data_IF_298467780502
#
_entry.id   IF_298467780502
#
_cell.length_a   1.000
_cell.length_b   1.000
_cell.length_c   1.000
_cell.angle_alpha   90.00
_cell.angle_beta   90.00
_cell.angle_gamma   90.00
#
_symmetry.space_group_name_H-M   'P 1'
#
loop_
_entity.id
_entity.type
_entity.pdbx_description
1 polymer ?
#
# COMPACT_ATOMS: atom_id res chain seq x y z
N UNK A 1 7.19 -48.49 29.80
CA UNK A 1 7.00 -47.79 28.02
C UNK A 1 5.34 -47.85 27.67
N UNK A 2 4.66 -48.66 27.83
CA UNK A 2 3.13 -48.24 26.79
C UNK A 2 2.69 -47.15 27.01
N UNK A 3 2.37 -46.80 28.85
CA UNK A 3 1.78 -45.38 29.38
C UNK A 3 2.10 -44.26 28.49
N UNK A 4 3.90 -44.29 28.55
CA UNK A 4 4.52 -42.91 28.17
C UNK A 4 4.30 -42.77 26.84
N UNK A 5 3.78 -44.11 25.89
CA UNK A 5 3.98 -43.21 24.35
C UNK A 5 2.52 -43.49 24.22
N UNK A 6 1.46 -43.80 25.13
CA UNK A 6 -0.18 -43.42 25.27
C UNK A 6 0.01 -41.81 25.67
N UNK A 7 0.68 -41.37 26.25
CA UNK A 7 0.74 -39.76 27.24
C UNK A 7 1.51 -39.38 25.89
N UNK A 8 2.48 -39.54 25.24
CA UNK A 8 2.92 -38.53 23.93
C UNK A 8 2.18 -38.68 22.79
N UNK A 9 1.32 -39.36 22.36
CA UNK A 9 0.37 -39.12 21.39
C UNK A 9 -0.91 -38.66 21.67
N UNK A 10 -1.43 -38.75 22.90
CA UNK A 10 -2.46 -37.46 23.74
C UNK A 10 -1.99 -36.14 23.73
N UNK A 11 -0.74 -36.12 24.11
CA UNK A 11 -0.19 -34.64 23.90
C UNK A 11 -0.05 -34.26 22.57
N UNK A 12 0.67 -34.96 21.67
CA UNK A 12 0.41 -34.27 20.34
C UNK A 12 -1.24 -33.97 19.52
N UNK A 13 -2.22 -35.04 20.15
CA UNK A 13 -3.62 -34.83 19.82
C UNK A 13 -3.97 -33.61 20.01
N UNK A 14 -4.06 -33.07 21.25
CA UNK A 14 -4.20 -31.85 21.69
C UNK A 14 -4.00 -30.50 21.59
N UNK A 15 -2.30 -30.80 21.11
CA UNK A 15 -1.80 -29.69 20.11
C UNK A 15 -2.43 -29.61 18.94
N UNK A 16 -2.38 -30.64 17.91
CA UNK A 16 -3.31 -30.45 17.01
C UNK A 16 -4.43 -30.06 16.81
N UNK A 17 -5.16 -30.30 18.35
CA UNK A 17 -6.61 -29.49 17.87
C UNK A 17 -6.78 -28.38 18.68
N UNK A 18 -5.36 -28.36 19.39
CA UNK A 18 -5.55 -26.34 19.49
C UNK A 18 -5.20 -25.51 18.76
N UNK A 19 -4.17 -26.34 18.17
CA UNK A 19 -4.04 -24.99 16.42
C UNK A 19 -4.58 -25.46 15.26
N UNK A 20 -5.46 -26.87 15.41
CA UNK A 20 -6.65 -26.37 14.82
C UNK A 20 -8.27 -25.56 14.81
N UNK A 21 -7.95 -25.13 16.16
CA UNK A 21 -9.18 -24.42 16.83
C UNK A 21 -8.77 -22.88 16.15
N UNK A 22 -7.62 -22.60 16.60
CA UNK A 22 -6.71 -21.13 16.49
C UNK A 22 -7.58 -20.75 14.52
N UNK A 23 -6.47 -22.02 13.93
CA UNK A 23 -6.59 -21.63 12.61
C UNK A 23 -8.44 -21.48 12.14
N UNK A 24 -9.49 -22.19 12.91
CA UNK A 24 -10.63 -22.07 12.45
C UNK A 24 -11.32 -20.66 12.92
N UNK A 25 -10.87 -20.24 13.86
CA UNK A 25 -10.62 -18.54 14.49
C UNK A 25 -10.52 -17.96 13.47
N UNK A 26 -8.96 -17.66 13.18
CA UNK A 26 -8.35 -17.22 11.80
C UNK A 26 -8.99 -17.00 10.60
N UNK A 27 -9.77 -18.16 10.67
CA UNK A 27 -10.33 -18.03 8.83
C UNK A 27 -11.86 -17.38 9.56
N UNK A 28 -12.14 -17.57 10.64
CA UNK A 28 -13.75 -17.04 10.65
C UNK A 28 -13.62 -15.38 10.93
N UNK A 29 -12.54 -14.71 11.65
CA UNK A 29 -12.05 -13.59 11.53
C UNK A 29 -11.83 -13.11 9.94
N UNK A 30 -11.03 -13.87 9.57
CA UNK A 30 -10.88 -13.46 7.91
C UNK A 30 -12.14 -13.16 6.87
N UNK A 31 -13.20 -14.17 7.21
CA UNK A 31 -14.34 -14.44 6.67
C UNK A 31 -15.33 -12.80 6.58
N UNK A 32 -15.24 -12.44 8.29
CA UNK A 32 -16.13 -11.68 8.68
C UNK A 32 -15.39 -10.26 8.11
N UNK A 33 -13.93 -9.74 8.52
CA UNK A 33 -13.57 -8.67 7.75
C UNK A 33 -13.99 -8.54 6.26
N UNK A 34 -13.41 -9.56 5.34
CA UNK A 34 -14.02 -9.59 3.78
C UNK A 34 -15.70 -9.44 3.37
N UNK A 35 -16.49 -9.88 4.46
CA UNK A 35 -17.44 -9.92 4.27
C UNK A 35 -18.33 -7.85 5.18
N UNK A 36 -17.75 -7.47 6.02
CA UNK A 36 -18.01 -6.45 6.06
C UNK A 36 -17.22 -5.27 4.78
N UNK A 37 -15.90 -5.31 4.68
CA UNK A 37 -15.38 -4.44 3.70
C UNK A 37 -16.25 -4.85 2.14
N UNK A 38 -16.85 -5.97 1.68
CA UNK A 38 -17.84 -6.09 0.51
C UNK A 38 -19.09 -5.58 1.02
N UNK A 39 -19.59 -5.63 1.79
CA UNK A 39 -20.83 -5.00 2.46
C UNK A 39 -20.93 -3.48 2.69
N UNK A 40 -19.55 -3.03 2.75
CA UNK A 40 -19.03 -1.15 2.76
C UNK A 40 -19.57 -0.97 0.99
N UNK A 41 -18.47 -2.05 0.04
CA UNK A 41 -18.20 -1.12 -0.87
C UNK A 41 -19.61 -1.07 -1.58
N UNK A 42 -20.48 -2.28 -1.50
CA UNK A 42 -21.42 -2.34 -1.87
C UNK A 42 -22.76 -1.15 -1.39
N UNK A 43 -22.89 -1.30 -0.34
CA UNK A 43 -23.40 0.18 0.38
C UNK A 43 -23.12 1.29 -0.69
N UNK A 44 -21.48 2.06 -0.33
CA UNK A 44 -21.72 3.10 -1.31
C UNK A 44 -21.72 3.01 -2.80
N UNK A 45 -21.76 1.67 -3.61
CA UNK A 45 -21.95 1.85 -4.99
C UNK A 45 -23.53 2.08 -4.70
N UNK A 46 -24.55 1.62 -4.29
CA UNK A 46 -25.73 1.52 -3.68
C UNK A 46 -26.25 3.40 -3.44
N UNK A 47 -25.73 3.54 -2.80
CA UNK A 47 -25.74 5.18 -2.36
C UNK A 47 -25.27 6.20 -3.42
N UNK A 48 -24.46 5.64 -4.70
CA UNK A 48 -24.75 6.78 -5.97
C UNK A 48 -25.40 6.31 -7.10
N UNK A 49 -26.69 5.08 -6.73
CA UNK A 49 -27.35 4.47 -8.10
C UNK A 49 -26.46 4.04 -8.62
N UNK A 50 -25.34 3.09 -8.48
CA UNK A 50 -24.60 2.43 -9.20
C UNK A 50 -23.59 3.01 -10.22
N UNK A 51 -24.05 4.48 -9.73
CA UNK A 51 -22.36 5.36 -10.65
C UNK A 51 -21.20 5.03 -10.09
N UNK A 52 -20.27 4.36 -10.91
CA UNK A 52 -18.83 4.03 -10.41
C UNK A 52 -17.85 5.17 -10.63
N UNK A 53 -18.29 6.41 -11.56
CA UNK A 53 -17.35 7.16 -11.24
C UNK A 53 -17.31 8.00 -10.22
N UNK A 54 -18.75 8.35 -9.93
CA UNK A 54 -19.35 9.11 -8.33
C UNK A 54 -18.28 8.52 -7.40
N UNK A 55 -18.94 6.92 -7.07
CA UNK A 55 -18.56 6.28 -5.92
C UNK A 55 -16.17 6.57 -6.11
N UNK A 56 -16.18 6.06 -7.17
CA UNK A 56 -14.65 5.95 -7.16
C UNK A 56 -13.92 7.29 -6.69
N UNK A 57 -14.64 8.20 -7.11
CA UNK A 57 -14.22 9.65 -7.09
C UNK A 57 -14.23 9.93 -5.34
N UNK A 58 -15.31 9.83 -5.04
CA UNK A 58 -15.49 9.84 -3.49
C UNK A 58 -14.58 9.12 -2.72
N UNK A 59 -13.84 7.65 -3.28
CA UNK A 59 -13.12 6.92 -2.59
C UNK A 59 -11.83 7.42 -2.87
N UNK A 60 -11.30 8.08 -3.74
CA UNK A 60 -10.21 8.64 -4.32
C UNK A 60 -9.88 9.72 -2.92
N UNK A 61 -11.23 10.28 -3.03
CA UNK A 61 -10.82 11.93 -2.56
C UNK A 61 -10.89 11.68 -0.65
N UNK A 62 -11.64 10.68 -0.25
CA UNK A 62 -12.07 10.10 0.90
C UNK A 62 -10.58 9.56 1.83
N UNK A 63 -9.93 8.50 0.72
CA UNK A 63 -9.00 7.94 0.87
C UNK A 63 -7.27 8.91 0.77
N UNK A 64 -7.69 10.29 0.88
CA UNK A 64 -6.72 11.05 0.30
C UNK A 64 -5.22 10.61 -0.96
N UNK A 65 -6.10 9.96 -1.72
CA UNK A 65 -4.92 9.65 -2.86
C UNK A 65 -4.78 10.56 -3.62
N UNK A 66 -5.29 11.95 -3.74
CA UNK A 66 -4.51 12.84 -4.68
C UNK A 66 -3.50 13.48 -3.93
N UNK A 67 -3.60 13.34 -2.44
CA UNK A 67 -2.56 14.45 -1.70
C UNK A 67 -1.35 13.44 -1.51
N UNK A 68 -1.78 11.95 -1.15
CA UNK A 68 -0.77 11.14 -1.63
C UNK A 68 0.28 11.04 -2.72
N UNK A 69 -0.72 11.43 -4.09
CA UNK A 69 -0.06 11.36 -5.31
C UNK A 69 1.24 12.99 -5.52
N UNK A 70 0.37 13.96 -5.12
CA UNK A 70 1.12 15.09 -4.61
C UNK A 70 2.20 14.75 -3.80
N UNK A 71 2.45 14.23 -2.96
CA UNK A 71 3.54 14.10 -1.84
C UNK A 71 4.66 12.88 -2.79
N UNK A 72 4.15 12.58 -3.02
CA UNK A 72 4.80 11.25 -4.15
C UNK A 72 5.47 12.18 -5.17
N UNK A 73 4.90 12.89 -5.68
CA UNK A 73 5.62 13.42 -7.00
C UNK A 73 6.40 14.13 -6.62
N UNK A 74 6.51 15.46 -5.50
CA UNK A 74 6.86 16.35 -4.66
C UNK A 74 8.40 15.67 -4.08
N UNK A 75 8.25 14.60 -3.84
CA UNK A 75 9.25 13.90 -3.19
C UNK A 75 10.67 13.55 -3.82
N UNK A 76 9.61 12.57 -4.97
CA UNK A 76 10.63 12.43 -6.53
C UNK A 76 10.93 13.47 -7.30
N UNK A 77 10.34 14.92 -7.19
CA UNK A 77 11.14 16.11 -7.77
C UNK A 77 12.32 16.16 -7.43
N UNK A 78 12.11 16.41 -5.72
CA UNK A 78 12.83 16.91 -4.92
C UNK A 78 14.18 15.81 -4.96
N UNK A 79 14.24 14.79 -4.98
CA UNK A 79 15.28 13.72 -5.12
C UNK A 79 15.76 13.66 -6.61
N UNK A 80 15.08 14.35 -7.39
CA UNK A 80 16.12 14.77 -8.88
C UNK A 80 16.82 16.09 -9.24
N UNK A 81 16.17 17.09 -7.55
CA UNK A 81 17.08 18.40 -8.11
C UNK A 81 18.25 18.29 -7.19
N UNK A 82 18.59 17.11 -6.25
CA UNK A 82 19.90 17.10 -5.72
C UNK A 82 20.83 16.00 -6.87
N UNK A 83 20.27 15.27 -7.55
CA UNK A 83 21.28 14.73 -9.16
C UNK A 83 21.70 16.35 -9.93
N UNK A 84 20.73 17.20 -10.15
CA UNK A 84 21.52 18.28 -10.79
C UNK A 84 22.46 19.27 -10.07
N UNK A 85 23.17 18.62 -8.91
CA UNK A 85 24.56 19.24 -8.80
C UNK A 85 25.59 19.15 -9.79
N UNK A 86 25.35 19.60 -10.54
CA UNK A 86 26.48 19.62 -11.74
C UNK A 86 27.45 21.14 -11.27
N UNK A 87 28.11 20.66 -10.91
CA UNK A 87 29.19 21.63 -10.02
C UNK A 87 29.74 22.74 -10.79
N UNK A 88 29.63 24.26 -10.28
CA UNK A 88 29.69 25.04 -10.33
C UNK A 88 31.33 25.91 -9.94
N UNK A 89 32.24 24.49 -9.98
CA UNK A 89 33.55 24.91 -9.86
C UNK A 89 34.78 24.19 -11.10
N UNK A 90 34.26 25.34 -11.88
CA UNK A 90 35.40 25.06 -13.14
C UNK A 90 35.67 25.91 -14.41
N UNK A 91 36.57 26.74 -13.59
CA UNK A 91 36.39 28.64 -14.96
C UNK A 91 37.38 27.67 -16.07
N UNK A 92 37.02 28.17 -17.18
CA UNK A 92 38.25 28.65 -18.31
C UNK A 92 37.41 29.37 -18.86
N UNK A 93 37.54 30.43 -19.60
CA UNK A 93 37.33 31.19 -20.45
C UNK A 93 37.34 30.88 -22.07
N UNK A 94 35.99 31.19 -22.92
CA UNK A 94 36.26 31.70 -24.34
C UNK A 94 35.52 33.04 -24.56
N UNK A 95 36.22 33.99 -24.08
CA UNK A 95 35.82 35.20 -24.93
C UNK A 95 35.85 34.93 -26.62
N UNK A 96 34.82 35.65 -27.21
CA UNK A 96 34.80 36.03 -28.67
C UNK A 96 33.25 36.18 -29.42
N UNK A 97 33.41 37.03 -30.00
CA UNK A 97 32.65 37.45 -31.14
C UNK A 97 31.34 37.85 -31.57
N UNK A 98 31.50 39.23 -31.59
CA UNK A 98 30.29 39.95 -31.87
C UNK A 98 30.05 39.67 -33.17
N UNK A 99 28.29 39.62 -33.52
CA UNK A 99 27.79 40.57 -34.88
C UNK A 99 26.25 39.96 -34.60
N UNK A 100 25.30 40.66 -35.59
CA UNK A 100 24.92 42.04 -35.34
C UNK A 100 23.35 42.36 -35.39
N UNK A 101 23.12 43.35 -34.84
CA UNK A 101 22.09 44.32 -35.01
C UNK A 101 20.91 44.40 -36.25
N UNK A 102 19.92 44.14 -36.83
CA UNK A 102 19.21 44.46 -37.65
C UNK A 102 18.49 43.37 -38.60
#
# INVERSE_FOLDING_TARGET
MKQKAEGEQYAKFKEAEGNLYAKIKKAKVLRAFADAQGFYVKTLMNSFGGNYTAMRDYMMINNRMFENIARINSDAVQGLQSMISIGTNGGDSLEGGSNGVN
#
